data_IF_372200965436
#
_entry.id   IF_372200965436
#
_cell.length_a   1.000
_cell.length_b   1.000
_cell.length_c   1.000
_cell.angle_alpha   90.00
_cell.angle_beta   90.00
_cell.angle_gamma   90.00
#
_symmetry.space_group_name_H-M   'P 1'
#
loop_
_entity.id
_entity.type
_entity.pdbx_description
1 polymer ?
#
# COMPACT_ATOMS: atom_id res chain seq x y z
N UNK A 1 -20.46 20.58 4.97
CA UNK A 1 -19.84 19.34 4.17
C UNK A 1 -21.60 18.95 4.41
N UNK A 2 -22.56 17.72 3.70
CA UNK A 2 -23.35 17.07 4.16
C UNK A 2 -23.21 15.96 4.02
N UNK A 3 -24.03 15.57 5.62
CA UNK A 3 -24.17 14.20 5.86
C UNK A 3 -25.07 13.24 5.44
N UNK A 4 -24.50 12.42 4.81
CA UNK A 4 -25.35 10.92 4.35
C UNK A 4 -25.71 9.86 5.17
N UNK A 5 -26.49 9.61 5.94
CA UNK A 5 -26.65 8.40 6.27
C UNK A 5 -26.97 6.91 5.08
N UNK A 6 -26.46 6.10 5.88
CA UNK A 6 -26.78 4.88 5.16
C UNK A 6 -26.62 3.58 6.21
N UNK A 7 -26.67 2.27 5.79
CA UNK A 7 -26.71 0.70 6.76
C UNK A 7 -25.89 0.07 6.46
N UNK A 8 -24.92 -0.75 7.61
CA UNK A 8 -24.07 -1.59 7.55
C UNK A 8 -24.47 -2.64 8.29
N UNK A 9 -24.89 -4.19 7.67
CA UNK A 9 -25.89 -5.09 8.74
C UNK A 9 -26.93 -4.36 9.23
N UNK A 10 -27.78 -3.36 8.80
CA UNK A 10 -28.49 -3.06 10.01
C UNK A 10 -28.24 -2.06 11.07
N UNK A 11 -27.17 -1.59 10.69
CA UNK A 11 -26.08 -0.52 11.89
C UNK A 11 -26.33 0.56 11.25
N UNK A 12 -26.75 2.06 11.66
CA UNK A 12 -26.99 3.01 11.14
C UNK A 12 -25.40 3.88 11.04
N UNK A 13 -24.75 3.78 10.17
CA UNK A 13 -23.64 4.59 9.71
C UNK A 13 -24.03 6.29 8.90
N UNK A 14 -23.28 7.54 9.63
CA UNK A 14 -23.27 8.69 8.91
C UNK A 14 -21.53 8.80 9.03
N UNK A 15 -21.58 9.47 7.56
CA UNK A 15 -20.65 9.84 6.35
C UNK A 15 -20.52 10.87 5.99
N UNK A 16 -19.44 11.86 5.54
CA UNK A 16 -19.44 13.02 4.91
C UNK A 16 -19.79 12.51 3.37
N UNK A 17 -20.89 13.00 2.42
CA UNK A 17 -21.10 13.02 1.33
C UNK A 17 -19.83 12.90 0.35
N UNK A 18 -19.71 11.93 -0.51
CA UNK A 18 -18.78 11.60 -1.49
C UNK A 18 -17.71 10.64 -0.48
N UNK A 19 -18.15 10.28 0.27
CA UNK A 19 -17.20 9.06 0.82
C UNK A 19 -17.40 7.78 0.50
N UNK A 20 -16.06 7.04 0.12
CA UNK A 20 -16.67 5.42 -0.06
C UNK A 20 -17.16 4.61 1.07
N UNK A 21 -18.12 3.47 0.48
CA UNK A 21 -17.99 2.85 1.85
C UNK A 21 -17.16 2.31 2.49
N UNK A 22 -16.13 2.32 1.84
CA UNK A 22 -14.89 1.46 2.95
C UNK A 22 -14.85 2.53 3.77
N UNK A 23 -14.53 3.92 3.43
CA UNK A 23 -13.75 4.87 4.35
C UNK A 23 -14.80 5.28 5.18
N UNK A 24 -16.14 5.49 4.81
CA UNK A 24 -16.99 5.36 6.23
C UNK A 24 -17.78 4.53 6.99
N UNK A 25 -16.94 3.18 6.45
CA UNK A 25 -17.47 1.53 7.55
C UNK A 25 -16.04 1.96 8.43
N UNK A 26 -14.68 2.63 8.41
CA UNK A 26 -13.74 2.37 8.76
C UNK A 26 -13.76 3.25 10.10
N UNK A 27 -14.01 4.97 9.64
CA UNK A 27 -14.50 5.72 10.54
C UNK A 27 -15.53 5.17 11.68
N UNK A 28 -16.51 4.30 11.12
CA UNK A 28 -17.55 3.58 12.41
C UNK A 28 -17.24 2.36 12.88
N UNK A 29 -15.65 2.02 12.70
CA UNK A 29 -15.04 1.11 12.97
C UNK A 29 -16.06 -0.74 12.97
N UNK A 30 -16.34 -0.24 11.48
CA UNK A 30 -16.44 -2.05 11.13
C UNK A 30 -15.32 -1.97 10.22
N UNK A 31 -15.30 -3.31 10.30
CA UNK A 31 -13.98 -3.57 9.35
C UNK A 31 -14.68 -4.48 8.27
N UNK A 32 -13.73 -3.97 6.60
CA UNK A 32 -13.70 -4.59 5.66
C UNK A 32 -12.39 -4.86 5.07
N UNK A 33 -12.01 -5.99 4.88
CA UNK A 33 -10.85 -6.72 4.35
C UNK A 33 -10.46 -5.92 2.88
N UNK A 34 -9.43 -5.41 2.98
CA UNK A 34 -8.26 -5.31 1.58
C UNK A 34 -6.70 -5.08 1.83
N UNK A 35 -6.52 -5.04 0.62
CA UNK A 35 -4.80 -4.97 0.82
C UNK A 35 -4.32 -3.59 -0.47
N UNK A 36 -5.19 -3.47 -1.47
CA UNK A 36 -4.76 -2.59 -2.15
C UNK A 36 -5.28 -0.79 -1.51
N UNK A 37 -6.33 -0.61 -0.66
CA UNK A 37 -6.88 0.74 0.28
C UNK A 37 -5.39 0.95 1.16
N UNK A 38 -5.03 2.09 1.21
CA UNK A 38 -4.73 3.02 2.13
C UNK A 38 -5.17 4.06 2.11
N UNK A 39 -5.15 5.09 3.98
CA UNK A 39 -5.87 5.86 4.32
C UNK A 39 -5.31 7.05 3.07
N UNK A 40 -3.92 7.13 3.64
CA UNK A 40 -3.29 8.31 2.74
C UNK A 40 -2.67 8.17 1.82
N UNK A 41 -3.55 7.28 0.89
CA UNK A 41 -3.21 7.06 -0.59
C UNK A 41 -4.37 7.49 -1.56
N UNK A 42 -4.37 7.74 -2.39
CA UNK A 42 -5.97 8.58 -3.26
C UNK A 42 -5.95 6.93 -3.68
N UNK A 43 -7.23 7.18 -4.46
CA UNK A 43 -8.13 6.01 -5.24
C UNK A 43 -7.29 4.91 -5.61
N UNK A 44 -7.25 3.52 -5.54
CA UNK A 44 -6.50 2.73 -6.69
C UNK A 44 -6.60 2.31 -7.74
N UNK A 45 -7.94 2.30 -7.93
CA UNK A 45 -8.69 1.96 -9.71
C UNK A 45 -8.21 3.15 -10.77
N UNK A 46 -7.44 4.15 -10.09
CA UNK A 46 -7.25 5.73 -11.25
C UNK A 46 -5.85 5.60 -11.44
N UNK A 47 -5.28 4.69 -10.71
CA UNK A 47 -3.32 4.36 -11.46
C UNK A 47 -3.53 3.28 -12.58
N UNK A 48 -2.74 4.03 -13.77
CA UNK A 48 -2.62 3.21 -15.17
C UNK A 48 -1.71 1.99 -15.30
N UNK A 49 -1.36 1.70 -15.71
CA UNK A 49 -0.47 0.13 -16.38
C UNK A 49 0.78 1.12 -17.16
N UNK A 50 1.92 0.82 -16.81
CA UNK A 50 2.81 1.28 -17.76
C UNK A 50 3.50 -0.04 -19.31
N UNK A 51 4.39 0.40 -19.63
CA UNK A 51 4.64 -0.37 -21.09
C UNK A 51 5.70 -1.42 -20.16
N UNK A 52 6.42 -1.03 -19.50
CA UNK A 52 7.41 -1.75 -18.67
C UNK A 52 7.58 -1.39 -17.25
N UNK A 53 7.97 -2.52 -16.70
CA UNK A 53 9.12 -2.25 -15.31
C UNK A 53 9.90 -3.25 -15.48
N UNK A 54 10.64 -3.30 -14.29
CA UNK A 54 12.13 -3.57 -14.42
C UNK A 54 12.20 -4.21 -12.54
N UNK A 55 12.42 -6.04 -13.12
CA UNK A 55 12.47 -6.26 -11.39
C UNK A 55 13.73 -6.74 -11.40
N UNK A 56 14.62 -5.99 -10.66
CA UNK A 56 16.19 -6.38 -10.69
C UNK A 56 16.85 -6.00 -12.29
N UNK A 57 17.75 -6.66 -12.85
CA UNK A 57 17.86 -7.16 -14.71
C UNK A 57 16.86 -7.29 -15.13
N UNK A 58 15.84 -7.81 -14.68
CA UNK A 58 14.50 -8.84 -15.40
C UNK A 58 13.86 -7.58 -16.03
N UNK A 59 13.40 -7.46 -17.55
CA UNK A 59 12.94 -6.36 -18.25
C UNK A 59 10.99 -7.71 -18.42
N UNK A 60 10.28 -6.71 -17.45
CA UNK A 60 8.31 -7.17 -18.20
C UNK A 60 7.69 -6.59 -18.68
N UNK A 61 7.74 -6.88 -19.89
CA UNK A 61 6.56 -6.14 -20.74
C UNK A 61 4.98 -6.21 -20.24
N UNK A 62 4.20 -5.23 -20.14
CA UNK A 62 2.96 -5.25 -19.76
C UNK A 62 2.46 -5.80 -21.62
N UNK A 63 1.22 -5.86 -21.43
CA UNK A 63 0.32 -6.36 -22.76
C UNK A 63 -0.95 -5.35 -22.62
N UNK A 64 -0.95 -4.67 -21.53
CA UNK A 64 -2.33 -3.43 -21.11
C UNK A 64 -1.97 -2.08 -21.06
N UNK A 65 -1.10 -1.25 -21.62
CA UNK A 65 -0.78 -0.39 -21.28
C UNK A 65 -1.74 1.15 -21.32
N UNK A 66 -2.17 1.53 -20.12
CA UNK A 66 -2.61 2.33 -19.56
C UNK A 66 -3.87 2.01 -19.06
N UNK A 67 -4.34 0.35 -19.06
CA UNK A 67 -5.20 -0.05 -18.79
C UNK A 67 -5.22 0.28 -17.05
N UNK A 68 -6.08 0.88 -16.50
CA UNK A 68 -6.50 0.84 -14.94
C UNK A 68 -6.63 -0.06 -13.80
N UNK A 69 -5.73 0.17 -12.93
CA UNK A 69 -5.37 -1.71 -11.73
C UNK A 69 -7.28 -1.50 -11.21
N UNK A 70 -7.36 -2.52 -11.22
CA UNK A 70 -8.40 -3.43 -10.97
C UNK A 70 -8.99 -3.46 -9.74
N UNK A 71 -8.23 -3.49 -8.98
CA UNK A 71 -7.98 -3.26 -7.35
C UNK A 71 -8.10 -4.88 -7.09
N UNK A 72 -7.28 -5.07 -5.35
CA UNK A 72 -7.39 -6.45 -4.80
C UNK A 72 -8.70 -7.64 -4.80
N UNK A 73 -10.22 -6.00 -4.63
CA UNK A 73 -11.53 -6.98 -4.80
C UNK A 73 -11.37 -8.00 -3.47
N UNK A 74 -10.77 -7.68 -2.60
CA UNK A 74 -11.30 -8.38 -0.80
C UNK A 74 -12.21 -7.22 -0.75
N UNK A 75 -12.41 -6.23 -0.81
CA UNK A 75 -13.53 -5.35 0.04
C UNK A 75 -14.94 -5.67 -0.45
N UNK A 76 -15.13 -6.24 -1.70
CA UNK A 76 -16.32 -6.70 -2.01
C UNK A 76 -17.54 -6.56 -0.93
N UNK A 77 -18.80 -5.98 -1.23
CA UNK A 77 -20.00 -6.23 0.02
C UNK A 77 -21.08 -5.78 -1.42
N UNK A 78 -22.31 -6.64 -0.72
CA UNK A 78 -23.57 -6.46 -1.29
C UNK A 78 -24.20 -5.52 -1.26
N UNK A 79 -25.02 -4.88 -2.13
CA UNK A 79 -25.56 -3.50 -2.14
C UNK A 79 -26.78 -3.73 -2.58
N UNK A 80 -27.94 -3.59 -1.36
CA UNK A 80 -29.46 -4.15 -2.24
C UNK A 80 -29.50 -3.02 -2.95
N UNK A 81 -30.23 -3.99 -3.83
CA UNK A 81 -30.69 -3.46 -5.03
C UNK A 81 -29.37 -3.29 -6.59
N UNK A 82 -28.38 -3.91 -6.00
CA UNK A 82 -27.33 -3.64 -7.19
C UNK A 82 -27.13 -5.81 -7.22
N UNK A 83 -27.10 -6.10 -8.77
CA UNK A 83 -27.37 -7.59 -8.73
C UNK A 83 -25.85 -8.34 -8.71
N UNK A 84 -24.59 -7.10 -8.68
CA UNK A 84 -23.01 -7.60 -8.47
C UNK A 84 -23.00 -7.37 -7.49
N UNK A 85 -21.57 -7.87 -6.58
CA UNK A 85 -21.13 -7.26 -5.56
C UNK A 85 -20.01 -6.08 -6.10
N UNK A 86 -20.08 -4.75 -5.25
CA UNK A 86 -19.72 -3.98 -5.47
C UNK A 86 -18.45 -3.75 -4.61
N UNK A 87 -17.16 -3.27 -5.13
CA UNK A 87 -16.17 -2.99 -4.45
C UNK A 87 -16.14 -1.67 -3.46
N UNK A 88 -16.21 -2.06 -1.83
CA UNK A 88 -16.42 -1.07 -1.10
C UNK A 88 -15.31 0.40 -1.12
N UNK A 89 -14.04 0.18 -1.91
CA UNK A 89 -13.17 1.25 -1.80
C UNK A 89 -13.47 2.19 -2.61
N UNK A 90 -14.19 1.89 -3.79
CA UNK A 90 -14.70 2.34 -5.41
C UNK A 90 -16.25 2.80 -5.12
N UNK A 91 -17.00 2.86 -4.19
CA UNK A 91 -18.36 2.91 -4.34
C UNK A 91 -18.63 3.72 -3.54
N UNK A 92 -19.33 5.08 -3.74
CA UNK A 92 -19.76 6.29 -3.09
C UNK A 92 -21.05 5.65 -2.12
N UNK A 93 -21.14 6.37 -1.04
CA UNK A 93 -21.99 5.73 -0.23
C UNK A 93 -23.39 7.30 -0.68
N UNK A 94 -24.61 6.31 -0.68
CA UNK A 94 -25.87 7.18 -0.89
C UNK A 94 -26.60 7.12 0.11
N UNK A 95 -27.64 8.21 0.08
CA UNK A 95 -28.45 8.10 1.45
C UNK A 95 -29.60 6.95 1.40
N UNK A 96 -29.48 6.46 2.53
CA UNK A 96 -30.64 5.15 2.32
C UNK A 96 -29.91 3.92 1.86
N UNK A 97 -28.44 3.65 1.41
CA UNK A 97 -28.14 2.91 0.89
C UNK A 97 -27.60 1.48 1.96
N UNK A 98 -28.52 0.58 1.57
CA UNK A 98 -28.22 -0.81 2.49
C UNK A 98 -27.26 -1.53 1.88
N UNK A 99 -26.01 -1.90 2.79
CA UNK A 99 -25.05 -2.60 2.49
C UNK A 99 -24.67 -3.84 3.55
N UNK A 100 -24.21 -4.99 2.79
CA UNK A 100 -23.86 -6.16 3.31
C UNK A 100 -22.38 -6.65 3.41
N UNK A 101 -21.95 -6.66 4.39
CA UNK A 101 -20.41 -7.55 4.62
C UNK A 101 -19.93 -8.65 4.56
N UNK A 102 -21.36 -9.57 5.18
CA UNK A 102 -20.79 -11.24 5.60
C UNK A 102 -22.21 -12.04 5.08
N UNK A 103 -22.39 -11.83 3.82
CA UNK A 103 -23.24 -12.66 3.19
C UNK A 103 -22.28 -13.93 2.86
N UNK A 104 -23.21 -14.80 2.82
CA UNK A 104 -22.83 -16.31 1.82
C UNK A 104 -21.76 -15.57 0.40
N UNK A 105 -22.25 -14.94 -0.25
CA UNK A 105 -21.82 -14.78 -1.82
C UNK A 105 -20.52 -13.75 -1.56
N UNK A 106 -20.40 -12.56 -0.44
CA UNK A 106 -19.58 -11.72 0.03
C UNK A 106 -18.42 -12.59 0.17
N UNK A 107 -18.54 -13.60 1.45
CA UNK A 107 -17.60 -14.90 2.09
C UNK A 107 -17.27 -15.76 0.39
N UNK A 108 -17.66 -15.84 -0.32
CA UNK A 108 -17.60 -16.87 -1.10
C UNK A 108 -16.41 -16.03 -2.16
N UNK A 109 -16.67 -14.82 -2.74
CA UNK A 109 -15.96 -14.03 -3.74
C UNK A 109 -14.80 -13.27 -2.77
N UNK A 110 -14.97 -13.86 -1.89
CA UNK A 110 -13.20 -13.04 -0.81
C UNK A 110 -12.21 -14.44 -0.97
N UNK A 111 -12.90 -15.60 -0.71
CA UNK A 111 -12.11 -16.16 -0.52
C UNK A 111 -11.76 -16.71 -2.05
N UNK A 112 -12.54 -16.71 -3.02
CA UNK A 112 -11.80 -16.60 -4.18
C UNK A 112 -10.64 -15.96 -4.32
N UNK A 113 -10.72 -14.40 -4.34
CA UNK A 113 -9.54 -13.34 -4.42
C UNK A 113 -8.39 -13.80 -3.21
N UNK A 114 -8.51 -14.22 -2.44
CA UNK A 114 -7.39 -14.68 -1.37
C UNK A 114 -7.11 -15.87 -1.79
N UNK A 115 -7.54 -16.70 -2.46
CA UNK A 115 -7.20 -18.22 -3.33
C UNK A 115 -5.96 -17.54 -4.11
N UNK A 116 -6.79 -16.75 -5.09
CA UNK A 116 -5.47 -16.56 -5.83
C UNK A 116 -4.48 -15.34 -5.57
N UNK A 117 -4.92 -14.57 -4.71
CA UNK A 117 -3.54 -13.78 -3.87
C UNK A 117 -2.37 -14.95 -4.10
N UNK A 118 -3.22 -16.13 -2.73
CA UNK A 118 -2.13 -16.76 -1.85
C UNK A 118 -1.55 -18.18 -2.85
N UNK A 119 -1.84 -18.22 -3.82
CA UNK A 119 -1.48 -19.34 -4.94
C UNK A 119 -0.26 -18.74 -5.41
N UNK A 120 0.28 -17.66 -5.24
CA UNK A 120 1.27 -16.79 -5.73
C UNK A 120 2.19 -15.90 -4.77
N UNK A 121 1.95 -16.24 -3.27
CA UNK A 121 2.99 -15.64 -2.50
C UNK A 121 3.08 -16.80 -1.69
N UNK A 122 3.97 -17.00 -0.83
CA UNK A 122 4.33 -17.55 0.19
C UNK A 122 3.56 -17.73 1.27
N UNK A 123 2.80 -18.61 1.33
CA UNK A 123 1.52 -18.69 2.65
C UNK A 123 1.83 -20.49 3.78
N UNK A 124 2.79 -20.99 3.52
CA UNK A 124 2.79 -22.36 3.97
C UNK A 124 2.93 -21.84 5.64
N UNK A 125 3.01 -21.11 6.03
CA UNK A 125 3.14 -20.15 7.61
C UNK A 125 1.65 -20.25 7.96
N UNK A 126 1.09 -19.60 7.22
CA UNK A 126 -0.51 -19.06 7.34
C UNK A 126 -1.03 -20.29 8.24
N UNK A 127 -1.16 -21.43 7.68
CA UNK A 127 -1.98 -22.51 7.83
C UNK A 127 -0.77 -23.65 8.32
N UNK A 128 0.41 -23.12 8.84
CA UNK A 128 1.53 -24.27 9.90
C UNK A 128 0.50 -24.47 11.29
N UNK A 129 0.24 -25.52 11.67
CA UNK A 129 0.09 -25.48 13.16
C UNK A 129 1.11 -25.43 14.12
N UNK A 130 2.53 -25.28 13.50
CA UNK A 130 3.14 -25.05 14.75
C UNK A 130 4.04 -23.24 14.62
N UNK A 131 3.06 -22.40 14.13
CA UNK A 131 3.13 -20.94 13.48
C UNK A 131 3.26 -20.31 15.00
N UNK A 132 2.53 -20.98 15.87
CA UNK A 132 2.68 -19.89 17.25
C UNK A 132 4.22 -20.21 17.89
N UNK A 133 4.91 -19.30 18.10
CA UNK A 133 6.10 -18.62 18.85
C UNK A 133 7.44 -19.36 17.36
N UNK A 134 6.88 -20.01 16.62
CA UNK A 134 8.18 -20.16 15.65
C UNK A 134 9.29 -18.99 14.97
N UNK A 135 10.43 -18.55 14.69
CA UNK A 135 11.20 -17.70 14.55
C UNK A 135 11.60 -17.70 12.87
N UNK A 136 11.47 -19.20 12.69
CA UNK A 136 11.01 -19.13 11.15
C UNK A 136 12.62 -19.17 10.25
N UNK A 137 13.78 -18.48 10.88
CA UNK A 137 15.03 -18.32 10.92
C UNK A 137 16.12 -19.40 12.24
N UNK A 138 16.29 -20.48 12.22
CA UNK A 138 15.77 -21.83 11.41
C UNK A 138 14.27 -21.80 12.25
N UNK A 139 13.11 -22.66 11.15
CA UNK A 139 11.97 -23.16 11.53
C UNK A 139 11.96 -23.95 11.93
N UNK A 140 11.24 -24.21 12.67
CA UNK A 140 11.37 -25.42 13.31
C UNK A 140 10.16 -26.63 12.60
N UNK A 141 9.76 -26.38 11.96
CA UNK A 141 9.01 -26.61 10.82
C UNK A 141 10.08 -27.56 9.60
N UNK A 142 9.31 -28.71 8.77
CA UNK A 142 9.77 -29.11 7.70
C UNK A 142 9.62 -28.22 6.40
N UNK A 143 8.93 -26.71 6.59
CA UNK A 143 8.81 -26.16 5.49
C UNK A 143 9.91 -25.60 4.53
N UNK A 144 10.11 -25.85 3.69
CA UNK A 144 10.82 -25.29 2.72
C UNK A 144 11.23 -23.98 2.94
N UNK A 145 12.34 -23.24 3.16
CA UNK A 145 12.56 -21.68 2.91
C UNK A 145 11.48 -21.11 1.90
N UNK A 146 11.87 -21.32 0.38
CA UNK A 146 11.45 -20.56 -0.37
C UNK A 146 9.66 -20.15 -0.64
N UNK A 147 8.76 -21.57 0.69
CA UNK A 147 7.84 -21.38 0.75
C UNK A 147 7.05 -20.52 2.20
N UNK A 148 8.24 -20.45 2.93
CA UNK A 148 8.06 -19.34 4.39
C UNK A 148 7.44 -18.03 3.86
N UNK A 149 6.27 -17.25 5.06
CA UNK A 149 6.16 -16.43 4.91
C UNK A 149 7.26 -15.31 5.25
N UNK A 150 7.83 -14.31 4.75
CA UNK A 150 8.92 -13.19 5.36
C UNK A 150 8.56 -13.40 6.53
N UNK A 151 9.93 -12.02 7.32
CA UNK A 151 10.34 -11.72 8.84
C UNK A 151 8.63 -10.68 8.85
N UNK A 152 8.14 -10.45 8.19
CA UNK A 152 6.72 -9.38 8.31
C UNK A 152 5.76 -10.21 9.16
N UNK A 153 6.12 -11.22 9.04
CA UNK A 153 5.01 -12.38 9.78
C UNK A 153 4.70 -11.70 11.20
N UNK A 154 3.54 -12.13 11.85
CA UNK A 154 3.30 -11.48 12.76
C UNK A 154 2.42 -9.86 12.67
N UNK A 155 3.06 -8.99 11.55
CA UNK A 155 2.91 -7.61 11.70
C UNK A 155 2.20 -7.80 10.11
N UNK A 156 2.30 -8.82 9.22
CA UNK A 156 1.23 -8.67 8.01
C UNK A 156 -0.17 -8.19 7.49
N UNK A 157 0.23 -7.43 6.86
CA UNK A 157 -1.25 -7.15 6.55
C UNK A 157 -2.08 -8.58 5.90
N UNK A 158 -1.95 -8.65 5.10
CA UNK A 158 -2.04 -10.32 3.99
C UNK A 158 -2.41 -11.20 5.48
N UNK A 159 -1.46 -11.77 6.58
CA UNK A 159 -1.95 -12.37 7.39
C UNK A 159 -2.88 -12.17 8.42
N UNK A 160 -3.72 -10.95 8.50
CA UNK A 160 -4.61 -10.43 8.71
C UNK A 160 -5.64 -10.59 7.96
N UNK A 161 -5.62 -10.31 7.02
CA UNK A 161 -6.70 -10.51 5.86
C UNK A 161 -7.14 -11.64 5.83
N UNK A 162 -6.16 -12.73 5.67
CA UNK A 162 -6.06 -14.39 5.65
C UNK A 162 -6.94 -14.44 6.37
N UNK A 163 -6.18 -14.38 7.74
CA UNK A 163 -7.08 -15.14 9.31
C UNK A 163 -8.75 -14.57 9.08
N UNK A 164 -9.00 -13.46 8.59
CA UNK A 164 -10.51 -12.96 9.11
C UNK A 164 -11.04 -13.51 7.62
N UNK A 165 -11.05 -13.38 6.74
CA UNK A 165 -11.49 -14.00 5.61
C UNK A 165 -11.81 -15.64 5.79
N UNK A 166 -10.84 -16.46 6.21
CA UNK A 166 -10.38 -17.95 6.53
C UNK A 166 -9.92 -18.51 4.92
N UNK A 167 -9.17 -19.16 4.95
CA UNK A 167 -8.11 -20.18 4.02
C UNK A 167 -8.45 -20.97 3.62
N UNK A 168 -9.15 -21.05 2.34
CA UNK A 168 -9.99 -22.55 1.61
C UNK A 168 -8.48 -23.59 1.78
N UNK A 169 -9.75 -24.66 1.94
CA UNK A 169 -8.62 -26.25 1.95
C UNK A 169 -7.87 -26.22 0.65
N UNK A 170 -8.82 -26.08 -0.89
CA UNK A 170 -8.38 -26.24 -1.85
C UNK A 170 -7.20 -24.84 -2.34
N UNK A 171 -7.20 -24.46 -1.23
CA UNK A 171 -6.13 -23.21 -2.21
C UNK A 171 -4.83 -24.00 -2.47
N UNK A 172 -4.51 -23.29 -3.75
CA UNK A 172 -3.02 -24.15 -3.97
C UNK A 172 -2.01 -23.78 -3.61
N UNK A 173 -1.03 -25.03 -3.12
CA UNK A 173 0.21 -24.43 -2.63
C UNK A 173 1.12 -23.54 -3.71
N UNK A 174 1.38 -23.15 -2.88
CA UNK A 174 2.63 -22.01 -3.61
C UNK A 174 3.85 -22.62 -3.75
N UNK A 175 4.04 -22.42 -5.49
CA UNK A 175 5.21 -22.56 -5.97
C UNK A 175 6.11 -21.47 -5.85
N UNK A 176 7.30 -21.72 -5.26
CA UNK A 176 8.09 -20.48 -5.51
C UNK A 176 8.77 -20.27 -7.11
N UNK A 177 8.29 -18.87 -7.67
CA UNK A 177 9.12 -18.28 -8.67
C UNK A 177 10.20 -18.43 -8.77
N UNK A 178 11.38 -18.45 -7.66
CA UNK A 178 13.14 -18.21 -7.73
C UNK A 178 12.78 -16.76 -8.01
N UNK A 179 12.12 -15.41 -8.07
CA UNK A 179 12.36 -14.17 -8.65
C UNK A 179 13.55 -13.75 -7.94
N UNK A 180 14.86 -12.97 -8.74
CA UNK A 180 15.74 -12.33 -8.25
C UNK A 180 15.06 -11.51 -6.66
N UNK A 181 16.10 -11.35 -5.53
CA UNK A 181 15.88 -10.46 -4.93
C UNK A 181 16.74 -9.52 -4.92
N UNK A 182 16.21 -8.19 -4.82
CA UNK A 182 16.92 -6.84 -5.06
C UNK A 182 17.69 -6.37 -3.75
N UNK A 183 19.12 -6.56 -3.78
CA UNK A 183 19.54 -6.54 -2.49
C UNK A 183 20.43 -5.17 -2.29
N UNK A 184 20.68 -4.57 -3.77
CA UNK A 184 21.99 -3.62 -3.91
C UNK A 184 21.34 -2.45 -3.66
N UNK A 185 19.98 -2.05 -3.61
CA UNK A 185 19.22 -0.84 -3.38
C UNK A 185 20.23 0.03 -2.01
N UNK A 186 20.18 0.87 -1.83
CA UNK A 186 21.41 1.38 -0.55
C UNK A 186 20.14 0.99 0.57
N UNK A 187 19.04 1.61 0.67
CA UNK A 187 18.04 1.89 1.99
C UNK A 187 16.96 0.21 1.96
N UNK A 188 16.79 -0.31 0.67
CA UNK A 188 15.94 -1.00 1.05
C UNK A 188 15.97 -2.57 0.33
N UNK A 189 15.38 -3.33 0.75
CA UNK A 189 15.53 -4.57 -0.31
C UNK A 189 13.85 -4.71 -0.99
N UNK A 190 14.12 -5.27 -1.90
CA UNK A 190 12.94 -5.89 -2.90
C UNK A 190 13.11 -7.34 -3.45
N UNK A 191 11.93 -8.16 -2.41
CA UNK A 191 11.93 -9.22 -3.17
C UNK A 191 10.45 -9.58 -3.76
N UNK A 192 10.35 -9.57 -5.02
CA UNK A 192 9.71 -9.62 -5.74
C UNK A 192 8.45 -11.08 -5.43
N UNK A 193 9.59 -12.22 -4.67
CA UNK A 193 8.13 -13.27 -4.18
C UNK A 193 6.82 -13.06 -3.14
N UNK A 194 7.19 -11.82 -2.71
CA UNK A 194 6.36 -11.81 -1.24
C UNK A 194 5.31 -10.79 -2.07
N UNK A 195 5.63 -9.90 -3.58
CA UNK A 195 4.58 -9.01 -4.22
C UNK A 195 3.30 -9.24 -4.55
N UNK A 196 2.03 -8.74 -4.11
CA UNK A 196 1.19 -9.19 -4.81
C UNK A 196 0.40 -8.56 -5.52
N UNK A 197 1.13 -7.34 -6.09
CA UNK A 197 0.30 -6.28 -7.39
C UNK A 197 -0.51 -5.69 -6.37
N UNK A 198 -0.76 -5.26 -5.47
CA UNK A 198 -1.42 -4.34 -5.28
C UNK A 198 -1.26 -2.81 -5.28
N UNK A 199 -0.54 -2.74 -5.65
CA UNK A 199 -0.12 -1.53 -6.27
C UNK A 199 0.40 0.17 -5.26
N UNK A 200 0.16 -0.23 -3.96
CA UNK A 200 0.58 0.52 -3.00
C UNK A 200 1.24 1.77 -3.04
N UNK A 201 2.21 0.85 -3.37
CA UNK A 201 4.14 1.64 -3.65
C UNK A 201 4.27 2.35 -4.45
N UNK A 202 3.14 1.90 -6.28
CA UNK A 202 3.10 2.74 -7.31
C UNK A 202 2.71 4.14 -6.89
N UNK A 203 1.37 3.86 -6.35
CA UNK A 203 0.95 5.60 -6.02
C UNK A 203 1.39 6.21 -5.03
N UNK A 204 1.91 5.54 -3.70
CA UNK A 204 2.64 6.38 -2.88
C UNK A 204 4.01 6.77 -3.83
N UNK A 205 4.44 6.12 -4.91
CA UNK A 205 5.54 6.75 -5.42
C UNK A 205 5.51 7.98 -6.22
N UNK A 206 4.56 7.48 -6.56
CA UNK A 206 3.57 8.60 -8.02
C UNK A 206 3.34 9.70 -7.65
N UNK A 207 1.51 9.37 -6.44
CA UNK A 207 0.73 10.33 -6.56
C UNK A 207 1.00 10.88 -5.41
N UNK A 208 1.58 10.28 -4.17
CA UNK A 208 2.20 11.14 -2.60
C UNK A 208 3.56 11.87 -3.36
N UNK A 209 4.46 11.16 -3.28
CA UNK A 209 5.28 11.74 -3.58
C UNK A 209 6.37 12.31 -5.05
N UNK A 210 5.33 12.46 -6.29
CA UNK A 210 5.48 12.80 -7.47
C UNK A 210 6.89 12.42 -8.35
N UNK A 211 7.68 11.46 -7.48
CA UNK A 211 8.95 10.69 -8.00
C UNK A 211 9.20 9.68 -9.16
N UNK A 212 7.39 9.04 -8.97
CA UNK A 212 7.49 8.20 -10.50
C UNK A 212 8.67 7.00 -10.72
N UNK A 213 9.33 6.46 -9.70
CA UNK A 213 10.28 5.52 -9.65
C UNK A 213 9.67 4.26 -9.90
N UNK A 214 8.78 3.61 -9.57
CA UNK A 214 7.78 2.72 -9.51
C UNK A 214 7.04 2.53 -10.14
N UNK A 215 6.64 1.85 -10.67
CA UNK A 215 5.12 1.15 -11.80
C UNK A 215 4.85 0.11 -12.01
N UNK A 216 4.04 -0.40 -12.36
CA UNK A 216 3.16 -1.63 -12.99
C UNK A 216 2.79 -2.26 -14.30
N UNK A 217 2.68 -3.00 -14.85
CA UNK A 217 2.23 -3.54 -15.81
C UNK A 217 1.17 -4.74 -15.53
N UNK A 218 0.12 -4.75 -16.77
CA UNK A 218 -0.87 -5.88 -16.76
C UNK A 218 0.42 -7.04 -17.78
N UNK A 219 -0.04 -8.50 -17.06
CA UNK A 219 0.68 -9.17 -18.38
C UNK A 219 0.32 -10.66 -17.69
N UNK A 220 -0.80 -11.09 -18.93
CA UNK A 220 -1.72 -12.14 -18.85
C UNK A 220 -2.64 -12.11 -17.29
N UNK A 221 -2.99 -10.56 -17.74
CA UNK A 221 -4.09 -10.30 -16.20
C UNK A 221 -3.80 -10.09 -15.30
N UNK A 222 -2.47 -10.41 -14.97
CA UNK A 222 -1.57 -10.38 -13.86
C UNK A 222 -0.90 -9.30 -13.56
N UNK A 223 -0.92 -8.76 -12.29
CA UNK A 223 0.00 -7.40 -12.02
C UNK A 223 1.22 -7.78 -11.52
N UNK A 224 2.33 -7.07 -12.27
CA UNK A 224 3.55 -7.13 -11.85
C UNK A 224 4.25 -5.55 -11.56
N UNK A 225 4.73 -5.33 -10.52
CA UNK A 225 5.38 -3.86 -9.80
C UNK A 225 6.54 -4.14 -10.17
N UNK A 226 7.20 -3.02 -10.01
CA UNK A 226 8.62 -3.41 -10.61
C UNK A 226 9.20 -1.53 -10.60
N UNK A 227 10.37 -1.53 -10.80
CA UNK A 227 11.00 0.15 -10.97
C UNK A 227 10.56 0.99 -12.42
N UNK A 228 10.46 1.80 -12.86
CA UNK A 228 10.83 2.44 -14.31
C UNK A 228 12.09 2.30 -15.06
N UNK A 229 13.13 1.99 -14.22
CA UNK A 229 14.53 1.52 -15.09
C UNK A 229 15.08 0.49 -13.82
N UNK A 230 16.21 0.01 -14.44
CA UNK A 230 16.71 -1.22 -13.72
C UNK A 230 17.31 -1.34 -12.46
N UNK A 231 17.63 0.21 -12.08
CA UNK A 231 17.74 0.26 -10.78
C UNK A 231 17.49 1.55 -10.24
N UNK A 232 16.70 1.38 -8.52
CA UNK A 232 16.07 2.97 -8.24
C UNK A 232 16.58 4.16 -8.18
N UNK A 233 18.02 3.82 -8.49
CA UNK A 233 18.87 5.11 -8.49
C UNK A 233 18.56 5.96 -10.28
N UNK A 234 18.40 5.01 -10.74
CA UNK A 234 18.06 5.14 -12.62
C UNK A 234 16.96 5.81 -12.69
N UNK A 235 16.38 5.32 -11.71
CA UNK A 235 14.86 5.75 -11.52
C UNK A 235 13.99 6.95 -11.20
N UNK A 236 15.48 8.21 -10.47
CA UNK A 236 15.41 9.10 -9.93
C UNK A 236 14.77 9.03 -8.74
N UNK A 237 14.69 7.66 -8.07
CA UNK A 237 14.50 7.49 -6.72
C UNK A 237 14.88 8.40 -5.59
N UNK A 238 14.07 8.92 -4.71
CA UNK A 238 14.97 9.63 -4.16
C UNK A 238 14.77 8.95 -2.14
N UNK A 239 14.95 8.04 -2.15
CA UNK A 239 14.93 7.06 -1.50
C UNK A 239 14.06 7.44 -0.06
N UNK A 240 13.17 7.93 -0.32
CA UNK A 240 11.88 8.63 0.95
C UNK A 240 11.31 7.17 1.92
N UNK A 241 11.50 5.97 1.58
CA UNK A 241 10.81 5.28 2.30
C UNK A 241 9.40 5.12 2.07
N UNK A 242 8.17 5.85 1.28
CA UNK A 242 7.31 5.55 1.72
C UNK A 242 6.42 4.06 0.72
N UNK A 243 7.00 3.98 -0.17
CA UNK A 243 6.98 2.65 -0.78
C UNK A 243 6.80 1.66 0.00
N UNK A 244 8.02 1.45 1.27
CA UNK A 244 8.25 0.40 2.37
C UNK A 244 7.30 0.61 3.54
N UNK A 245 6.63 1.70 3.83
CA UNK A 245 5.27 2.15 4.50
C UNK A 245 4.14 1.40 4.26
N UNK A 246 3.75 1.89 3.23
CA UNK A 246 2.32 1.48 2.29
C UNK A 246 2.56 -0.01 1.97
N UNK A 247 3.82 -0.69 2.37
CA UNK A 247 3.59 -2.37 1.23
C UNK A 247 2.78 -2.76 2.42
N UNK A 248 1.59 -3.83 2.00
CA UNK A 248 1.07 -4.60 3.15
C UNK A 248 1.76 -5.64 3.40
N UNK A 249 2.96 -6.13 2.33
CA UNK A 249 3.48 -7.33 2.24
C UNK A 249 5.39 -7.22 3.07
N UNK A 250 5.71 -8.30 2.97
CA UNK A 250 7.04 -8.45 2.47
C UNK A 250 7.85 -7.88 1.50
N UNK A 251 7.35 -7.53 0.64
CA UNK A 251 7.85 -7.27 -0.67
C UNK A 251 8.61 -6.26 -0.93
N UNK A 252 8.82 -5.02 -0.50
CA UNK A 252 9.82 -4.02 0.31
C UNK A 252 9.66 -4.05 2.02
N UNK A 253 11.21 -4.09 1.90
CA UNK A 253 11.56 -3.92 3.27
C UNK A 253 12.84 -2.96 3.56
N UNK A 254 12.67 -2.19 4.43
CA UNK A 254 13.98 -1.30 5.10
C UNK A 254 14.92 -2.24 5.60
N UNK A 255 16.13 -1.90 5.54
CA UNK A 255 17.74 -2.82 5.79
C UNK A 255 17.99 -2.55 6.93
N UNK A 256 17.62 -1.16 8.10
CA UNK A 256 18.04 -0.63 8.98
C UNK A 256 16.76 -0.58 10.30
N UNK A 257 15.54 -0.58 9.68
CA UNK A 257 14.32 0.00 10.66
C UNK A 257 13.92 -1.75 10.85
N UNK A 258 13.72 -2.23 12.07
CA UNK A 258 13.09 -3.55 12.34
C UNK A 258 11.62 -3.45 12.19
N UNK A 259 10.63 -4.45 11.63
CA UNK A 259 9.39 -4.33 11.97
C UNK A 259 8.87 -3.96 13.18
N UNK A 260 7.74 -3.36 13.28
CA UNK A 260 7.71 -3.07 14.52
C UNK A 260 8.00 -1.21 15.53
N UNK A 261 9.62 -0.84 14.71
CA UNK A 261 9.81 0.21 14.96
C UNK A 261 9.25 0.89 13.69
N UNK A 262 8.34 1.24 12.92
CA UNK A 262 8.74 1.25 11.52
C UNK A 262 8.29 2.88 11.42
N UNK A 263 7.19 3.45 12.00
CA UNK A 263 6.33 4.86 11.74
C UNK A 263 6.96 5.80 11.70
N UNK A 264 7.90 6.24 12.73
CA UNK A 264 8.46 7.49 13.19
C UNK A 264 9.69 7.20 12.44
N UNK A 265 10.87 6.31 11.44
CA UNK A 265 11.77 6.74 10.79
C UNK A 265 12.12 6.54 9.72
N UNK A 266 10.67 5.91 8.75
CA UNK A 266 10.45 5.71 7.59
C UNK A 266 10.93 7.25 6.54
N UNK A 267 9.52 8.58 7.49
CA UNK A 267 9.73 9.45 6.61
C UNK A 267 9.76 10.67 7.71
N UNK A 268 11.15 10.50 7.93
CA UNK A 268 12.08 11.06 9.16
C UNK A 268 11.86 12.83 9.18
N UNK A 269 11.56 13.24 7.96
CA UNK A 269 11.04 14.59 7.52
C UNK A 269 9.68 15.26 7.74
N UNK A 270 8.54 14.44 8.07
CA UNK A 270 7.31 14.69 8.36
C UNK A 270 7.23 14.72 9.95
N UNK A 271 8.17 13.60 10.76
CA UNK A 271 7.92 13.82 12.19
C UNK A 271 9.10 15.02 13.07
N UNK A 272 10.40 15.18 12.30
CA UNK A 272 11.04 16.34 12.52
C UNK A 272 10.83 17.46 12.46
N UNK A 273 9.98 17.57 11.64
CA UNK A 273 8.90 19.42 11.82
C UNK A 273 8.55 19.71 13.06
N UNK A 274 8.90 20.38 13.88
CA UNK A 274 8.32 20.96 15.18
C UNK A 274 6.12 21.15 14.98
N UNK A 275 6.18 21.84 13.59
CA UNK A 275 4.99 22.08 13.90
C UNK A 275 4.30 20.57 12.43
N UNK A 276 5.25 19.67 12.73
CA UNK A 276 4.40 18.29 12.14
C UNK A 276 3.69 18.73 10.35
N UNK A 277 4.72 19.60 9.38
CA UNK A 277 4.15 20.05 8.69
C UNK A 277 4.17 19.08 7.67
N UNK A 278 3.13 18.70 6.99
CA UNK A 278 3.31 17.46 6.01
C UNK A 278 4.44 17.54 4.36
N UNK A 279 5.51 17.68 5.02
CA UNK A 279 6.71 18.36 4.11
C UNK A 279 6.32 17.54 2.69
N UNK A 280 6.00 15.91 2.91
CA UNK A 280 6.47 15.40 1.29
C UNK A 280 5.04 15.86 0.73
N UNK A 281 4.06 16.36 0.84
CA UNK A 281 2.96 16.75 0.16
C UNK A 281 2.80 18.16 -0.45
N UNK A 282 3.21 18.92 0.82
CA UNK A 282 3.69 20.40 0.02
C UNK A 282 4.82 20.27 -1.34
N UNK A 283 5.73 19.48 -1.14
CA UNK A 283 7.04 19.60 -2.16
C UNK A 283 6.52 18.95 -3.08
N UNK A 284 5.47 17.82 -3.55
CA UNK A 284 4.75 17.10 -4.47
C UNK A 284 4.24 18.47 -5.23
N UNK A 285 3.55 18.53 -4.52
CA UNK A 285 2.81 19.78 -5.02
C UNK A 285 3.69 21.10 -5.78
N UNK A 286 4.54 21.40 -4.74
CA UNK A 286 5.46 22.77 -5.60
C UNK A 286 5.96 22.14 -6.99
N UNK A 287 6.24 20.38 -6.86
CA UNK A 287 6.86 19.64 -8.13
C UNK A 287 5.73 19.85 -9.30
N UNK A 288 4.67 19.56 -8.75
CA UNK A 288 3.49 19.86 -10.00
C UNK A 288 3.19 21.53 -10.05
N UNK A 289 3.88 22.78 -9.54
CA UNK A 289 3.17 23.68 -10.06
C UNK A 289 1.94 24.12 -9.58
N UNK A 290 1.94 23.30 -8.45
CA UNK A 290 0.62 23.72 -7.43
C UNK A 290 1.14 24.83 -6.45
N UNK A 291 1.43 25.92 -6.04
CA UNK A 291 2.00 26.37 -5.32
C UNK A 291 0.91 26.79 -4.68
N UNK A 292 -0.02 27.12 -4.95
CA UNK A 292 -1.49 27.97 -3.71
C UNK A 292 -1.87 26.46 -2.64
N UNK A 293 -2.22 25.36 -3.38
CA UNK A 293 -2.04 24.34 -2.57
C UNK A 293 -0.63 24.18 -1.31
N UNK A 294 0.31 24.20 -2.18
CA UNK A 294 1.35 23.71 -1.14
C UNK A 294 1.21 24.32 0.08
N UNK A 295 1.02 25.39 -0.16
CA UNK A 295 1.00 26.80 0.94
C UNK A 295 0.03 26.22 1.71
N UNK A 296 -1.33 26.16 1.15
CA UNK A 296 -2.37 25.34 1.70
C UNK A 296 -2.01 24.55 2.80
N UNK A 297 -1.37 23.24 2.34
CA UNK A 297 -0.78 22.43 3.08
C UNK A 297 0.10 22.72 4.42
N UNK A 298 1.16 24.13 4.22
CA UNK A 298 2.29 24.32 4.93
C UNK A 298 1.05 25.08 6.09
N UNK A 299 -0.18 25.78 5.72
CA UNK A 299 -0.87 26.76 6.84
C UNK A 299 -1.56 25.28 7.51
N UNK A 300 -2.01 24.66 7.13
CA UNK A 300 -2.94 23.26 8.29
C UNK A 300 -1.70 23.14 9.60
N UNK A 301 -0.87 23.69 9.61
CA UNK A 301 0.06 23.58 10.48
C UNK A 301 1.20 24.83 10.98
N UNK A 302 1.13 25.78 10.73
CA UNK A 302 2.44 26.37 10.16
C UNK A 302 1.52 28.05 9.84
N UNK A 303 0.71 28.63 10.80
CA UNK A 303 0.11 30.01 10.61
C UNK A 303 0.86 30.84 9.68
N UNK A 304 2.49 31.18 9.74
CA UNK A 304 3.15 32.57 9.33
C UNK A 304 4.21 31.60 8.78
N UNK A 305 3.91 30.83 7.15
CA UNK A 305 5.41 29.97 6.53
C UNK A 305 5.89 31.13 6.38
N UNK A 306 5.60 32.15 5.51
CA UNK A 306 6.73 33.25 5.46
C UNK A 306 7.61 33.36 6.44
N UNK A 307 7.25 33.72 8.12
CA UNK A 307 8.32 33.79 8.75
C UNK A 307 8.87 33.17 9.75
N UNK A 308 8.19 31.53 9.39
CA UNK A 308 8.93 30.25 9.86
C UNK A 308 9.44 29.80 9.12
N UNK A 309 9.21 29.88 8.01
CA UNK A 309 10.40 29.34 7.09
C UNK A 309 11.81 30.21 6.44
N UNK A 310 12.01 31.37 7.35
CA UNK A 310 13.10 32.07 7.30
C UNK A 310 13.83 31.93 8.76
N UNK A 311 13.08 31.77 9.77
CA UNK A 311 13.86 31.25 11.31
C UNK A 311 13.55 29.76 11.31
N UNK A 312 13.68 28.76 10.44
CA UNK A 312 13.40 27.58 10.21
C UNK A 312 14.86 26.65 10.94
N UNK A 313 15.12 26.19 11.40
CA UNK A 313 16.56 25.63 11.81
C UNK A 313 16.52 24.03 10.41
N UNK A 314 15.65 23.51 10.27
CA UNK A 314 15.67 22.71 8.97
C UNK A 314 15.68 21.26 9.21
N UNK A 315 15.06 21.04 11.00
CA UNK A 315 15.03 19.64 10.97
C UNK A 315 14.96 18.62 10.03
N UNK A 316 13.68 18.90 9.35
CA UNK A 316 13.90 17.93 8.07
C UNK A 316 14.72 17.66 7.16
N UNK A 317 15.35 18.57 6.78
CA UNK A 317 16.48 18.32 6.10
C UNK A 317 17.39 17.86 6.61
N UNK A 318 18.08 18.23 7.53
CA UNK A 318 18.76 17.28 8.41
C UNK A 318 18.86 15.70 9.03
N UNK A 319 17.18 15.73 8.52
CA UNK A 319 16.86 13.95 9.39
C UNK A 319 16.55 13.50 7.43
N UNK A 320 16.48 14.07 6.49
CA UNK A 320 16.28 13.14 5.46
C UNK A 320 16.57 11.87 5.16
N UNK A 321 16.16 11.18 4.57
CA UNK A 321 17.04 9.90 4.56
C UNK A 321 17.50 9.80 3.40
N UNK A 322 17.50 10.62 1.92
CA UNK A 322 18.12 10.88 0.62
C UNK A 322 19.63 11.54 0.80
N UNK A 323 20.05 12.02 1.99
CA UNK A 323 21.31 12.21 2.61
C UNK A 323 21.92 10.87 2.82
N UNK A 324 21.47 9.81 2.79
CA UNK A 324 22.32 8.64 3.27
C UNK A 324 22.71 8.11 1.45
N UNK A 325 21.96 8.67 0.51
CA UNK A 325 22.45 8.21 -0.77
C UNK A 325 23.52 9.27 -1.59
N UNK A 326 22.32 10.57 -1.27
CA UNK A 326 22.74 11.95 -2.03
C UNK A 326 22.70 12.69 -1.27
N UNK A 327 22.38 14.11 -1.33
CA UNK A 327 22.33 15.60 -1.36
C UNK A 327 21.06 15.21 -0.44
N UNK A 328 20.72 16.37 0.97
CA UNK A 328 19.11 15.92 1.40
C UNK A 328 18.31 16.85 -0.13
N UNK A 329 17.11 16.41 0.49
CA UNK A 329 15.52 17.12 -0.76
C UNK A 329 15.65 18.54 0.43
N UNK A 330 16.12 19.37 -0.86
CA UNK A 330 15.76 20.76 -0.05
C UNK A 330 14.47 21.18 0.03
N UNK A 331 14.00 21.39 0.71
CA UNK A 331 12.62 21.17 1.50
C UNK A 331 11.93 22.72 2.12
N UNK A 332 13.08 23.68 2.53
CA UNK A 332 12.70 24.84 3.19
C UNK A 332 13.70 26.08 2.18
#
# INVERSE_FOLDING_TARGET
METVTFFVNNREVKTQEGSSILEATRNAEIYIPSLCYHPDLPPSRKTKASSLVYRGSEQVMGDALGKEFEGCNLCLVEVEGQPDLVPACDTIVTEGMMVHTDTERVRQARQEKLMRILARHPHACLICAQKEGCTREPGSTNVPVAERCCSKFGNCELEKVAEYIGIREDTPRYLPAGLPIVKDEPLFVRDNNFCIGCTRCVRACQELRGVKALGFVYRNDEVFVGSVAPTLKDSACKFCGACVEVCPTGALMDREVKVGERELSLIPCKYACPASVDVPRYVYLIAQGRYAEAVAVVREKATFPSVLGRACARPCEKQCRSREVNEPIAIC
#
